data_IF_969777740968
#
_entry.id   IF_969777740968
#
_cell.length_a   1.000
_cell.length_b   1.000
_cell.length_c   1.000
_cell.angle_alpha   90.00
_cell.angle_beta   90.00
_cell.angle_gamma   90.00
#
_symmetry.space_group_name_H-M   'P 1'
#
loop_
_entity.id
_entity.type
_entity.pdbx_description
1 polymer ?
#
# COMPACT_ATOMS: atom_id res chain seq x y z
N UNK A 1 5.67 -2.40 5.90
CA UNK A 1 4.82 -4.14 5.77
C UNK A 1 4.50 -4.74 5.83
N UNK A 2 5.05 -4.83 7.70
CA UNK A 2 5.56 -6.15 8.27
C UNK A 2 3.86 -6.12 9.22
N UNK A 3 3.35 -4.95 9.48
CA UNK A 3 1.78 -5.24 10.24
C UNK A 3 0.61 -6.12 9.44
N UNK A 4 0.66 -5.46 8.14
CA UNK A 4 -0.17 -5.94 7.13
C UNK A 4 -0.38 -8.22 7.31
N UNK A 5 1.35 -8.47 7.17
CA UNK A 5 1.33 -9.45 7.08
C UNK A 5 1.13 -10.55 8.74
N UNK A 6 1.39 -9.81 9.73
CA UNK A 6 0.92 -10.01 10.90
C UNK A 6 -0.26 -10.57 11.09
N UNK A 7 -1.29 -9.85 10.51
CA UNK A 7 -3.11 -9.83 10.45
C UNK A 7 -3.87 -10.35 9.23
N UNK A 8 -2.67 -11.23 8.38
CA UNK A 8 -2.96 -12.32 7.24
C UNK A 8 -3.40 -11.97 5.83
N UNK A 9 -2.89 -10.25 5.99
CA UNK A 9 -2.82 -10.15 4.06
C UNK A 9 -1.24 -10.70 3.65
N UNK A 10 -2.12 -11.32 2.32
CA UNK A 10 -0.96 -12.70 1.71
C UNK A 10 0.06 -11.71 0.72
N UNK A 11 0.98 -12.64 0.56
CA UNK A 11 1.74 -11.32 -0.68
C UNK A 11 1.48 -10.57 -1.70
N UNK A 12 0.57 -11.99 -1.86
CA UNK A 12 -0.65 -11.41 -3.51
C UNK A 12 -1.67 -10.15 -3.65
N UNK A 13 -1.90 -10.28 -2.33
CA UNK A 13 -2.87 -9.21 -1.77
C UNK A 13 -1.49 -7.56 -1.74
N UNK A 14 -0.62 -8.02 -0.99
CA UNK A 14 0.04 -7.02 -1.05
C UNK A 14 0.70 -6.28 -2.21
N UNK A 15 1.08 -7.29 -3.20
CA UNK A 15 1.72 -7.20 -4.32
C UNK A 15 0.52 -6.12 -5.43
N UNK A 16 -0.88 -6.37 -5.34
CA UNK A 16 -1.92 -5.83 -5.98
C UNK A 16 -2.65 -5.24 -5.58
N UNK A 17 -1.83 -4.50 -4.45
CA UNK A 17 -2.78 -3.33 -3.69
C UNK A 17 -3.40 -2.23 -4.64
N UNK A 18 -2.71 -1.85 -5.51
CA UNK A 18 -1.99 -0.73 -6.49
C UNK A 18 -2.89 -1.00 -7.67
N UNK A 19 -3.93 -2.16 -7.99
CA UNK A 19 -3.97 -2.57 -9.54
C UNK A 19 -5.34 -2.26 -9.55
N UNK A 20 -5.11 -1.46 -10.93
CA UNK A 20 -6.74 -1.12 -11.90
C UNK A 20 -7.25 -1.32 -12.65
N UNK A 21 -8.35 -2.27 -13.31
CA UNK A 21 -9.50 -2.35 -11.65
C UNK A 21 -8.75 -3.66 -10.80
N UNK A 22 -8.72 -3.63 -9.81
CA UNK A 22 -8.81 -4.62 -8.49
C UNK A 22 -9.45 -6.15 -9.08
N UNK A 23 -7.77 -7.41 -9.24
CA UNK A 23 -8.14 -8.70 -9.50
C UNK A 23 -9.37 -9.55 -9.24
N UNK A 24 -10.11 -9.85 -9.56
CA UNK A 24 -11.14 -11.00 -9.17
C UNK A 24 -10.67 -11.94 -8.45
N UNK A 25 -11.25 -12.26 -7.44
CA UNK A 25 -10.79 -13.37 -6.69
C UNK A 25 -10.03 -13.48 -5.87
N UNK A 26 -8.99 -12.13 -5.85
CA UNK A 26 -8.02 -11.67 -5.10
C UNK A 26 -8.23 -11.48 -3.81
N UNK A 27 -8.91 -10.65 -3.35
CA UNK A 27 -9.60 -9.80 -2.16
C UNK A 27 -11.15 -10.82 -2.11
N UNK A 28 -11.49 -10.81 -0.76
CA UNK A 28 -13.01 -10.94 -0.95
C UNK A 28 -13.64 -9.88 -0.81
N UNK A 29 -15.07 -10.15 -1.35
CA UNK A 29 -15.80 -8.58 -1.26
C UNK A 29 -15.87 -7.58 -0.71
N UNK A 30 -15.59 -7.64 0.78
CA UNK A 30 -15.87 -6.71 2.05
C UNK A 30 -13.76 -5.97 2.01
N UNK A 31 -13.22 -6.84 1.65
CA UNK A 31 -12.13 -6.08 1.73
C UNK A 31 -11.52 -5.82 0.06
N UNK A 32 -11.84 -5.66 -0.75
CA UNK A 32 -12.05 -5.11 -1.91
C UNK A 32 -12.97 -3.98 -1.99
N UNK A 33 -13.98 -3.93 -1.26
CA UNK A 33 -14.85 -2.36 -1.03
C UNK A 33 -13.91 -1.50 -0.15
N UNK A 34 -13.10 -2.26 0.98
CA UNK A 34 -12.01 -1.38 1.61
C UNK A 34 -10.93 -0.87 1.37
N UNK A 35 -10.55 -1.46 -0.13
CA UNK A 35 -9.37 -1.02 -0.86
C UNK A 35 -9.54 -0.03 -1.95
N UNK A 36 -10.64 0.05 -2.13
CA UNK A 36 -11.70 0.76 -3.54
C UNK A 36 -11.63 1.94 -2.64
N UNK A 37 -12.55 2.22 -1.42
CA UNK A 37 -12.62 3.47 -0.41
C UNK A 37 -11.21 4.06 -0.22
N UNK A 38 -10.30 3.26 0.25
CA UNK A 38 -9.09 3.70 1.40
C UNK A 38 -8.57 4.50 -0.20
N UNK A 39 -8.41 3.34 -1.53
CA UNK A 39 -7.55 4.74 -2.47
C UNK A 39 -8.58 6.17 -2.81
N UNK A 40 -9.35 5.79 -3.04
CA UNK A 40 -10.56 7.02 -2.92
C UNK A 40 -10.38 8.50 -2.24
N UNK A 41 -10.36 7.74 -1.29
CA UNK A 41 -9.94 8.69 -0.07
C UNK A 41 -8.42 9.31 0.12
N UNK A 42 -7.70 8.20 -0.27
CA UNK A 42 -6.13 8.71 -0.16
C UNK A 42 -5.65 9.82 -1.14
N UNK A 43 -6.74 9.49 -2.21
CA UNK A 43 -6.43 10.24 -3.87
C UNK A 43 -7.17 11.65 -3.87
N UNK A 44 -8.09 11.57 -2.63
CA UNK A 44 -9.25 12.77 -2.80
C UNK A 44 -10.00 12.78 -3.96
N UNK A 45 -10.41 11.85 -4.45
CA UNK A 45 -11.42 11.62 -5.32
C UNK A 45 -12.47 11.19 -4.24
N UNK A 46 -13.76 12.23 -5.26
CA UNK A 46 -15.33 12.05 -5.07
C UNK A 46 -15.63 10.17 -4.30
N UNK A 47 -15.92 10.23 -3.06
CA UNK A 47 -16.63 9.26 -2.22
C UNK A 47 -18.25 9.11 -3.01
N UNK A 48 -18.33 8.32 -4.44
CA UNK A 48 -19.68 8.56 -4.70
C UNK A 48 -20.81 7.60 -3.81
N UNK A 49 -22.35 7.88 -4.26
CA UNK A 49 -23.13 6.86 -3.53
C UNK A 49 -23.29 5.11 -3.91
N UNK A 50 -22.46 4.88 -5.04
CA UNK A 50 -22.33 3.88 -5.47
C UNK A 50 -21.08 2.98 -4.30
N UNK A 51 -20.22 4.24 -4.50
CA UNK A 51 -18.95 3.20 -3.57
C UNK A 51 -19.16 3.14 -2.26
N UNK A 52 -20.21 4.21 -1.39
CA UNK A 52 -20.90 4.13 -0.11
C UNK A 52 -21.69 2.81 -0.31
N UNK A 53 -22.68 2.74 -1.23
CA UNK A 53 -23.54 2.09 -0.93
C UNK A 53 -22.71 0.60 -1.09
N UNK A 54 -21.51 0.20 -1.52
CA UNK A 54 -20.82 -0.96 -1.54
C UNK A 54 -19.63 -1.65 -0.45
N UNK A 55 -19.69 -0.35 0.72
CA UNK A 55 -19.28 -0.44 1.73
C UNK A 55 -20.37 -0.75 2.83
N UNK A 56 -21.55 -0.01 2.54
CA UNK A 56 -23.12 -0.59 3.15
C UNK A 56 -23.45 -2.09 3.04
N UNK A 57 -23.11 -2.66 1.99
CA UNK A 57 -23.54 -4.57 1.53
C UNK A 57 -22.67 -4.54 2.94
N UNK A 58 -21.55 -4.52 3.38
CA UNK A 58 -20.82 -4.90 4.75
C UNK A 58 -20.28 -4.94 5.91
N UNK A 59 -20.51 -3.29 6.00
CA UNK A 59 -20.28 -2.57 7.09
C UNK A 59 -21.23 -1.90 7.78
N UNK A 60 -21.50 -1.77 9.13
CA UNK A 60 -22.26 -1.01 9.33
C UNK A 60 -21.55 0.52 9.45
N UNK A 61 -22.71 1.58 9.52
CA UNK A 61 -22.29 3.43 9.94
C UNK A 61 -21.10 3.28 10.37
N UNK A 62 -21.22 2.97 11.94
CA UNK A 62 -20.36 2.68 12.70
C UNK A 62 -19.07 1.92 12.23
N UNK A 63 -18.68 1.35 11.47
CA UNK A 63 -17.63 0.60 11.04
C UNK A 63 -17.28 1.63 9.94
N UNK A 64 -17.57 2.04 9.22
CA UNK A 64 -17.59 2.39 8.06
C UNK A 64 -17.00 4.03 8.52
N UNK A 65 -17.57 4.77 9.88
CA UNK A 65 -17.15 5.71 10.54
C UNK A 65 -15.56 5.50 10.63
N UNK A 66 -15.61 4.72 11.84
CA UNK A 66 -13.72 3.75 12.03
C UNK A 66 -13.02 3.49 10.96
N UNK A 67 -13.50 3.07 9.57
CA UNK A 67 -12.50 2.97 8.59
C UNK A 67 -12.07 4.67 8.47
N UNK A 68 -12.96 5.04 7.96
CA UNK A 68 -13.02 6.40 7.47
C UNK A 68 -12.32 7.39 8.14
N UNK A 69 -11.56 7.36 9.92
CA UNK A 69 -11.02 7.89 10.71
C UNK A 69 -9.57 6.99 10.88
N UNK A 70 -9.75 5.96 10.21
CA UNK A 70 -7.93 5.05 9.92
C UNK A 70 -7.48 5.82 9.11
N UNK A 71 -8.33 5.83 7.59
CA UNK A 71 -7.30 6.07 6.56
C UNK A 71 -7.24 7.04 6.70
N UNK A 72 -8.33 8.24 7.02
CA UNK A 72 -7.92 9.66 7.00
C UNK A 72 -6.76 9.93 8.46
N UNK A 73 -6.32 8.99 9.08
CA UNK A 73 -5.68 9.09 10.35
C UNK A 73 -4.09 8.75 9.44
N UNK A 74 -3.89 7.13 8.76
CA UNK A 74 -2.78 7.31 7.85
C UNK A 74 -2.38 8.08 7.25
N UNK A 75 -3.57 9.46 6.27
CA UNK A 75 -3.15 10.18 5.65
C UNK A 75 -2.51 10.96 5.99
N UNK A 76 -3.09 11.42 6.91
CA UNK A 76 -2.44 12.80 8.09
C UNK A 76 -0.88 11.66 8.37
N UNK A 77 -0.59 11.28 8.60
CA UNK A 77 0.91 10.69 9.44
C UNK A 77 1.69 10.84 7.94
N UNK A 78 1.20 10.42 6.83
CA UNK A 78 1.61 9.96 5.63
C UNK A 78 2.10 11.63 5.16
N UNK A 79 1.49 12.39 5.33
CA UNK A 79 1.58 13.70 5.26
C UNK A 79 3.23 14.87 6.00
N UNK A 80 3.08 13.87 6.91
CA UNK A 80 4.03 14.63 8.42
C UNK A 80 5.28 13.83 7.93
N UNK A 81 5.47 12.67 7.51
CA UNK A 81 6.36 12.17 7.03
C UNK A 81 7.06 12.09 5.56
N UNK A 82 6.08 12.54 4.95
CA UNK A 82 6.73 13.35 3.53
C UNK A 82 7.14 14.51 3.88
N UNK A 83 6.54 15.60 4.18
CA UNK A 83 7.20 17.02 4.80
C UNK A 83 8.40 17.32 5.55
N UNK A 84 8.51 16.08 6.82
CA UNK A 84 9.81 16.51 7.02
C UNK A 84 10.68 14.98 6.41
N UNK A 85 10.45 14.12 5.94
CA UNK A 85 11.66 13.37 5.14
C UNK A 85 12.22 12.43 6.34
N UNK A 86 10.92 11.97 7.15
CA UNK A 86 11.55 11.13 8.37
C UNK A 86 11.92 9.76 7.87
N UNK A 87 13.31 9.51 8.23
CA UNK A 87 14.46 8.51 7.93
C UNK A 87 13.50 7.49 8.64
N UNK A 88 13.46 5.68 8.00
CA UNK A 88 12.61 4.63 8.66
C UNK A 88 14.13 4.69 9.72
N UNK A 89 13.59 3.71 11.21
CA UNK A 89 14.75 3.51 12.00
C UNK A 89 15.05 1.80 11.96
N UNK A 90 16.08 1.92 12.39
CA UNK A 90 16.80 0.68 11.50
C UNK A 90 16.30 -0.27 12.22
N UNK A 91 14.92 -0.89 13.40
CA UNK A 91 14.82 -1.75 13.67
C UNK A 91 13.92 -2.34 12.87
N UNK A 92 12.91 -1.23 11.84
CA UNK A 92 12.24 -1.53 10.63
C UNK A 92 12.83 -1.46 9.32
N UNK A 93 13.67 -1.49 9.29
CA UNK A 93 14.78 -1.78 7.76
C UNK A 93 15.23 -3.14 7.94
N UNK A 94 15.49 -3.33 9.19
CA UNK A 94 16.27 -4.68 9.09
C UNK A 94 14.77 -5.58 8.98
N UNK A 95 13.60 -5.27 9.74
CA UNK A 95 12.57 -6.06 8.97
C UNK A 95 11.71 -6.11 8.07
N UNK A 96 12.41 -4.77 7.25
CA UNK A 96 11.86 -4.67 5.77
C UNK A 96 12.48 -5.68 5.24
N UNK A 97 14.06 -5.82 5.56
CA UNK A 97 14.64 -6.65 4.25
C UNK A 97 14.81 -5.53 2.89
N UNK A 98 15.34 -6.82 2.06
CA UNK A 98 15.56 -5.96 1.00
C UNK A 98 14.57 -6.16 -0.34
N UNK A 99 13.05 -6.14 0.41
CA UNK A 99 11.58 -6.39 0.06
C UNK A 99 11.03 -4.66 -0.14
N UNK A 100 11.01 -4.34 -0.72
CA UNK A 100 9.95 -2.79 -0.93
C UNK A 100 9.03 -3.66 -2.36
N UNK A 101 8.11 -4.19 -2.31
CA UNK A 101 7.07 -4.60 -2.99
C UNK A 101 6.55 -3.53 -3.54
N UNK A 102 6.47 -2.17 -2.95
CA UNK A 102 5.86 -1.01 -3.70
C UNK A 102 7.41 -0.46 -4.42
N UNK A 103 6.84 -0.36 -5.45
CA UNK A 103 7.67 0.78 -6.00
C UNK A 103 7.76 1.97 -5.81
N UNK A 104 8.22 2.18 -5.43
CA UNK A 104 8.01 3.80 -5.39
C UNK A 104 8.84 4.99 -6.69
N UNK A 105 8.10 6.05 -6.86
CA UNK A 105 8.19 7.08 -7.99
C UNK A 105 9.61 7.09 -7.31
N UNK A 106 10.77 7.39 -8.35
CA UNK A 106 12.39 8.19 -8.35
C UNK A 106 11.99 9.55 -7.18
N UNK A 107 12.72 9.72 -6.41
CA UNK A 107 12.93 11.06 -5.50
C UNK A 107 12.81 12.03 -6.70
N UNK A 108 12.51 13.41 -6.34
CA UNK A 108 12.25 13.98 -6.79
C UNK A 108 13.63 14.97 -7.28
N UNK A 109 14.67 15.02 -8.65
CA UNK A 109 15.63 15.27 -8.93
C UNK A 109 17.06 14.07 -9.11
N UNK A 110 15.87 12.88 -8.91
CA UNK A 110 16.57 11.48 -9.46
C UNK A 110 15.98 10.87 -10.48
N UNK A 111 16.67 11.06 -11.83
CA UNK A 111 16.49 10.44 -12.96
C UNK A 111 16.03 9.13 -13.35
N UNK A 112 14.91 8.82 -13.72
CA UNK A 112 14.35 7.27 -13.94
C UNK A 112 15.30 6.63 -14.57
N UNK A 113 16.49 6.47 -15.11
CA UNK A 113 17.36 5.87 -15.79
C UNK A 113 18.34 4.90 -15.12
N UNK A 114 18.23 5.10 -13.76
CA UNK A 114 19.40 4.48 -12.88
C UNK A 114 18.83 3.24 -12.07
N UNK A 115 17.32 2.45 -12.14
CA UNK A 115 17.01 1.66 -11.38
C UNK A 115 16.54 0.48 -11.35
N UNK A 116 17.15 0.67 -13.62
CA UNK A 116 16.93 -1.08 -14.05
C UNK A 116 18.59 -2.22 -13.65
N UNK A 117 19.53 -1.94 -12.90
CA UNK A 117 20.41 -2.83 -12.77
C UNK A 117 20.24 -3.85 -11.82
N UNK A 118 19.12 -4.60 -12.02
CA UNK A 118 19.43 -5.98 -10.76
C UNK A 118 20.85 -6.45 -11.11
N UNK A 119 20.93 -6.95 -9.79
CA UNK A 119 22.75 -7.21 -9.38
C UNK A 119 22.84 -8.75 -10.26
N UNK A 120 23.35 -8.83 -11.73
CA UNK A 120 22.85 -9.81 -12.05
C UNK A 120 24.30 -10.73 -11.12
N UNK A 121 23.39 -12.21 -10.87
CA UNK A 121 24.69 -13.05 -10.33
C UNK A 121 25.49 -13.58 -11.18
N UNK A 122 26.75 -13.40 -10.94
CA UNK A 122 27.53 -14.11 -11.16
C UNK A 122 28.69 -15.00 -10.47
N UNK A 123 28.19 -16.39 -10.75
CA UNK A 123 28.71 -17.33 -10.76
C UNK A 123 30.12 -17.24 -10.53
N UNK A 124 31.11 -17.08 -9.72
CA UNK A 124 32.56 -17.25 -10.34
C UNK A 124 32.90 -18.75 -9.61
N UNK A 125 33.31 -19.41 -11.09
CA UNK A 125 34.18 -20.81 -10.90
C UNK A 125 35.29 -20.63 -9.70
N UNK A 126 35.61 -21.63 -9.11
CA UNK A 126 36.48 -21.57 -8.98
C UNK A 126 37.79 -22.29 -9.77
N UNK A 127 39.06 -22.17 -9.55
CA UNK A 127 40.06 -23.40 -9.01
C UNK A 127 40.93 -22.90 -7.82
#
# INVERSE_FOLDING_TARGET
MVAGRATGLTEQKLALIGAEPLPDGVYEPDEAAIVRYARASSRLEPITDELYASLREHFTEKQIIELCFTVGMSNMINRFHATFHTDVDDDTEEMLGAVCPVRLPPAPGVDAGSADAAPGGSVADNP
#
